data_IF_363332791369
#
_entry.id   IF_363332791369
#
_cell.length_a   1.000
_cell.length_b   1.000
_cell.length_c   1.000
_cell.angle_alpha   90.00
_cell.angle_beta   90.00
_cell.angle_gamma   90.00
#
_symmetry.space_group_name_H-M   'P 1'
#
loop_
_entity.id
_entity.type
_entity.pdbx_description
1 polymer ?
#
# COMPACT_ATOMS: atom_id res chain seq x y z
N UNK A 1 3.93 17.32 9.70
CA UNK A 1 5.13 18.51 9.58
C UNK A 1 5.13 17.74 7.87
N UNK A 2 4.33 17.02 7.52
CA UNK A 2 4.25 16.71 5.97
C UNK A 2 2.49 17.91 5.17
N UNK A 3 1.53 17.86 6.47
CA UNK A 3 0.57 18.34 6.24
C UNK A 3 0.42 19.93 5.53
N UNK A 4 1.53 20.52 6.35
CA UNK A 4 1.74 21.89 6.73
C UNK A 4 2.47 22.45 5.06
N UNK A 5 3.28 21.27 4.37
CA UNK A 5 3.74 21.85 3.16
C UNK A 5 2.68 21.81 2.23
N UNK A 6 1.55 22.05 2.44
CA UNK A 6 0.91 21.29 1.20
C UNK A 6 -0.22 22.33 0.75
N UNK A 7 -0.20 23.50 1.95
CA UNK A 7 -1.09 25.05 1.83
C UNK A 7 -1.00 26.14 1.94
N UNK A 8 0.58 26.52 1.62
CA UNK A 8 0.75 27.78 1.60
C UNK A 8 1.67 27.74 0.55
N UNK A 9 1.45 28.96 -0.13
CA UNK A 9 2.25 30.16 -0.86
C UNK A 9 4.14 30.00 -1.00
N UNK A 10 4.46 28.40 -1.00
CA UNK A 10 6.03 28.38 -1.07
C UNK A 10 6.08 28.14 -2.27
N UNK A 11 5.36 28.17 -2.98
CA UNK A 11 5.18 27.24 -4.83
C UNK A 11 6.29 28.33 -5.34
N UNK A 12 6.21 30.25 -5.02
CA UNK A 12 6.99 31.13 -5.28
C UNK A 12 8.38 30.77 -4.81
N UNK A 13 8.84 30.38 -4.05
CA UNK A 13 10.12 29.90 -3.38
C UNK A 13 10.79 28.77 -3.84
N UNK A 14 9.98 28.02 -4.58
CA UNK A 14 9.98 26.44 -4.72
C UNK A 14 10.77 26.71 -6.47
N UNK A 15 10.08 27.75 -7.36
CA UNK A 15 10.31 28.00 -8.52
C UNK A 15 11.52 28.31 -9.21
N UNK A 16 12.26 28.83 -7.81
CA UNK A 16 13.59 29.57 -7.47
C UNK A 16 14.75 27.70 -7.26
N UNK A 17 13.99 26.75 -7.02
CA UNK A 17 15.34 25.84 -7.20
C UNK A 17 15.46 25.15 -8.38
N UNK A 18 16.57 24.63 -8.38
CA UNK A 18 17.06 23.76 -9.54
C UNK A 18 16.21 22.27 -9.84
N UNK A 19 16.23 22.45 -11.72
CA UNK A 19 15.33 21.13 -11.79
C UNK A 19 14.49 19.52 -11.06
N UNK A 20 16.07 19.32 -10.23
CA UNK A 20 15.92 18.48 -9.68
C UNK A 20 15.58 18.10 -8.79
N UNK A 21 15.37 19.43 -7.95
CA UNK A 21 14.69 19.60 -6.66
C UNK A 21 13.30 20.03 -6.91
N UNK A 22 12.85 20.57 -8.18
CA UNK A 22 11.44 20.57 -8.24
C UNK A 22 10.76 19.21 -8.83
N UNK A 23 11.54 18.14 -9.29
CA UNK A 23 10.92 17.40 -9.41
C UNK A 23 10.76 16.04 -8.03
N UNK A 24 11.69 16.42 -7.43
CA UNK A 24 11.70 15.78 -6.12
C UNK A 24 10.81 16.08 -5.34
N UNK A 25 10.39 17.44 -5.66
CA UNK A 25 9.25 18.16 -4.42
C UNK A 25 7.79 17.48 -5.39
N UNK A 26 7.62 17.87 -6.70
CA UNK A 26 6.32 17.14 -6.88
C UNK A 26 6.04 15.91 -7.32
N UNK A 27 7.19 15.28 -6.92
CA UNK A 27 6.89 13.39 -6.58
C UNK A 27 6.67 13.04 -5.27
N UNK A 28 6.99 14.12 -4.12
CA UNK A 28 6.78 14.06 -2.70
C UNK A 28 5.04 14.37 -2.77
N UNK A 29 4.62 15.53 -3.29
CA UNK A 29 3.07 16.17 -3.11
C UNK A 29 2.85 14.64 -3.46
N UNK A 30 3.11 14.17 -4.76
CA UNK A 30 2.21 12.83 -5.24
C UNK A 30 2.15 11.64 -4.60
N UNK A 31 2.93 11.54 -3.68
CA UNK A 31 3.24 10.57 -2.52
C UNK A 31 2.55 10.77 -1.53
N UNK A 32 2.84 11.88 -0.97
CA UNK A 32 1.24 12.04 -0.16
C UNK A 32 0.07 12.39 -0.37
N UNK A 33 -0.16 12.89 -1.20
CA UNK A 33 -2.09 12.28 -2.10
C UNK A 33 -1.99 10.93 -2.11
N UNK A 34 -1.55 9.59 -2.40
CA UNK A 34 -1.23 8.67 -2.69
C UNK A 34 -1.63 8.11 -1.09
N UNK A 35 -0.79 8.58 -0.24
CA UNK A 35 -0.54 8.31 1.51
C UNK A 35 -1.63 8.28 1.87
N UNK A 36 -2.38 9.97 1.60
CA UNK A 36 -3.28 10.18 1.86
C UNK A 36 -5.27 9.34 1.34
N UNK A 37 -4.51 9.16 0.33
CA UNK A 37 -6.07 8.30 -0.16
C UNK A 37 -5.82 6.45 0.35
N UNK A 38 -4.68 7.01 0.51
CA UNK A 38 -4.50 5.01 1.37
C UNK A 38 -5.07 5.17 2.74
N UNK A 39 -4.92 6.43 3.66
CA UNK A 39 -5.15 5.97 5.02
C UNK A 39 -6.95 6.40 4.56
N UNK A 40 -7.80 6.89 4.10
CA UNK A 40 -8.85 7.03 3.17
C UNK A 40 -10.04 5.50 3.19
N UNK A 41 -8.77 4.93 2.45
CA UNK A 41 -9.46 3.40 2.16
C UNK A 41 -9.42 2.54 3.47
N UNK A 42 -8.58 2.66 4.24
CA UNK A 42 -8.93 2.01 5.40
C UNK A 42 -10.15 2.80 7.10
N UNK A 43 -9.81 3.83 6.55
CA UNK A 43 -10.84 4.82 7.95
C UNK A 43 -11.75 5.71 7.28
N UNK A 44 -12.18 5.68 5.89
CA UNK A 44 -13.23 6.64 5.52
C UNK A 44 -13.63 5.88 4.42
N UNK A 45 -13.55 4.61 3.91
CA UNK A 45 -14.22 3.94 3.23
C UNK A 45 -14.44 4.39 1.35
N UNK A 46 -12.99 5.00 1.17
CA UNK A 46 -12.28 5.66 -0.03
C UNK A 46 -12.45 4.20 -0.65
N UNK A 47 -12.29 4.16 -2.19
CA UNK A 47 -11.92 3.04 -2.48
C UNK A 47 -11.28 3.02 -3.49
N UNK A 48 -9.80 2.33 -3.57
CA UNK A 48 -8.69 2.09 -3.93
C UNK A 48 -8.58 2.14 -5.48
N UNK A 49 -7.50 2.33 -6.39
CA UNK A 49 -7.42 2.33 -7.59
C UNK A 49 -7.37 0.90 -8.10
N UNK A 50 -7.33 0.20 -8.91
CA UNK A 50 -7.68 -1.05 -9.13
C UNK A 50 -6.66 -0.86 -10.73
N UNK A 51 -6.05 -2.41 -11.37
CA UNK A 51 -5.74 -2.18 -12.51
C UNK A 51 -6.84 -3.07 -12.98
N UNK A 52 -7.35 -2.66 -14.15
CA UNK A 52 -8.55 -3.22 -14.61
C UNK A 52 -9.20 -3.53 -14.36
N UNK A 53 -9.97 -4.31 -13.94
CA UNK A 53 -11.29 -4.85 -13.37
C UNK A 53 -11.15 -5.43 -11.92
N UNK A 54 -11.64 -5.01 -11.26
CA UNK A 54 -11.52 -5.85 -9.44
C UNK A 54 -11.49 -7.03 -9.76
N UNK A 55 -10.40 -7.67 -8.89
CA UNK A 55 -10.45 -9.27 -8.84
C UNK A 55 -11.53 -9.62 -7.98
N UNK A 56 -12.21 -10.74 -7.37
CA UNK A 56 -13.07 -11.12 -6.57
C UNK A 56 -12.38 -11.23 -5.07
N UNK A 57 -11.02 -11.54 -5.20
CA UNK A 57 -9.77 -10.68 -4.16
C UNK A 57 -10.75 -9.48 -3.77
N UNK A 58 -10.09 -8.98 -4.64
CA UNK A 58 -10.19 -7.15 -4.41
C UNK A 58 -11.49 -6.68 -3.38
N UNK A 59 -12.58 -7.11 -4.17
CA UNK A 59 -14.02 -7.06 -3.71
C UNK A 59 -14.57 -7.72 -2.27
N UNK A 60 -14.12 -8.96 -2.15
CA UNK A 60 -14.17 -9.40 -0.91
C UNK A 60 -12.99 -8.57 0.03
N UNK A 61 -11.97 -8.25 -0.06
CA UNK A 61 -10.82 -7.06 0.87
C UNK A 61 -11.58 -6.36 1.17
N UNK A 62 -12.72 -5.23 0.26
CA UNK A 62 -13.35 -4.06 0.01
C UNK A 62 -14.64 -4.40 1.18
N UNK A 63 -14.80 -5.27 1.33
CA UNK A 63 -16.03 -6.03 1.79
C UNK A 63 -16.07 -6.27 3.37
N UNK A 64 -14.48 -6.77 3.65
CA UNK A 64 -13.69 -7.01 4.96
C UNK A 64 -13.84 -5.62 5.57
N UNK A 65 -13.14 -4.85 4.94
CA UNK A 65 -12.76 -3.27 4.94
C UNK A 65 -13.96 -2.64 5.44
N UNK A 66 -15.21 -2.59 4.98
CA UNK A 66 -16.50 -1.77 5.19
C UNK A 66 -17.06 -3.27 6.39
N UNK A 67 -17.07 -3.96 6.47
CA UNK A 67 -17.36 -4.68 7.56
C UNK A 67 -16.82 -4.43 9.27
N UNK A 68 -15.64 -3.92 8.94
CA UNK A 68 -14.54 -3.53 10.34
C UNK A 68 -15.40 -2.46 10.56
N UNK A 69 -15.21 -1.10 9.66
CA UNK A 69 -15.72 0.66 9.61
C UNK A 69 -16.58 0.38 10.24
N UNK A 70 -17.71 -0.52 10.07
CA UNK A 70 -19.38 -0.67 11.09
C UNK A 70 -19.10 -2.00 12.37
N UNK A 71 -18.00 -1.61 12.41
CA UNK A 71 -17.74 -2.81 13.81
C UNK A 71 -18.66 -4.26 13.45
N UNK A 72 -18.88 -4.73 12.49
CA UNK A 72 -18.87 -5.87 12.86
C UNK A 72 -17.85 -7.04 12.22
N UNK A 73 -16.76 -7.45 13.37
CA UNK A 73 -15.92 -7.76 13.63
C UNK A 73 -16.34 -9.11 13.02
N UNK A 74 -17.22 -9.91 13.49
CA UNK A 74 -16.98 -11.46 13.13
C UNK A 74 -17.55 -11.80 11.83
N UNK A 75 -18.04 -11.08 11.36
CA UNK A 75 -18.58 -10.80 9.73
C UNK A 75 -17.49 -10.85 8.86
N UNK A 76 -16.41 -9.56 9.05
CA UNK A 76 -14.94 -9.92 8.64
C UNK A 76 -14.27 -10.82 8.95
N UNK A 77 -14.23 -11.50 10.01
CA UNK A 77 -13.06 -12.39 10.47
C UNK A 77 -13.84 -13.52 9.69
N UNK A 78 -14.88 -13.80 9.58
CA UNK A 78 -15.14 -15.06 8.70
C UNK A 78 -14.79 -14.58 7.39
N UNK A 79 -15.05 -14.00 6.80
CA UNK A 79 -15.01 -13.13 5.50
C UNK A 79 -13.53 -13.79 5.01
N UNK A 80 -12.36 -13.16 5.67
CA UNK A 80 -11.01 -13.25 5.89
C UNK A 80 -10.38 -14.53 5.81
N UNK A 81 -11.57 -15.58 6.73
CA UNK A 81 -10.76 -16.84 6.76
C UNK A 81 -11.46 -17.93 5.35
N UNK A 82 -12.86 -16.74 5.02
CA UNK A 82 -13.15 -18.07 3.65
C UNK A 82 -12.43 -17.23 2.85
N UNK A 83 -11.55 -16.11 2.44
CA UNK A 83 -11.32 -15.69 1.54
C UNK A 83 -9.83 -16.31 1.33
N UNK A 84 -9.09 -16.23 2.47
CA UNK A 84 -8.20 -17.25 2.74
C UNK A 84 -7.77 -18.95 2.25
N UNK A 85 -9.09 -19.84 2.76
CA UNK A 85 -9.37 -20.92 2.46
C UNK A 85 -9.65 -21.32 0.90
N UNK A 86 -10.21 -20.21 0.39
CA UNK A 86 -10.24 -20.38 -1.24
C UNK A 86 -9.28 -20.02 -2.04
N UNK A 87 -8.13 -19.04 -1.11
CA UNK A 87 -6.79 -18.74 -2.42
C UNK A 87 -5.90 -19.61 -2.79
N UNK A 88 -5.73 -19.84 -3.87
CA UNK A 88 -4.51 -20.51 -4.09
C UNK A 88 -2.99 -20.00 -3.66
N UNK A 89 -1.86 -20.69 -3.37
CA UNK A 89 -0.83 -20.21 -3.53
C UNK A 89 0.05 -19.92 -4.36
N UNK A 90 0.41 -18.48 -4.22
CA UNK A 90 1.22 -17.69 -5.62
C UNK A 90 2.95 -17.98 -5.22
N UNK A 91 3.24 -18.92 -6.03
CA UNK A 91 4.81 -19.29 -6.30
C UNK A 91 5.43 -18.17 -6.71
N UNK A 92 7.11 -17.94 -6.56
CA UNK A 92 7.84 -16.58 -6.64
C UNK A 92 8.73 -16.76 -6.55
N UNK A 93 9.85 -16.36 -7.32
CA UNK A 93 11.32 -16.40 -6.74
C UNK A 93 11.44 -15.28 -6.24
N UNK A 94 12.06 -15.40 -5.30
CA UNK A 94 12.88 -14.27 -4.43
C UNK A 94 13.79 -14.28 -4.05
N UNK A 95 14.53 -13.09 -4.56
CA UNK A 95 16.15 -13.57 -4.33
C UNK A 95 16.87 -14.62 -4.98
N UNK A 96 16.19 -14.94 -6.24
CA UNK A 96 16.54 -16.35 -6.73
C UNK A 96 16.62 -17.58 -5.87
N UNK A 97 15.57 -17.44 -4.97
CA UNK A 97 15.01 -18.51 -4.12
C UNK A 97 13.61 -18.79 -4.61
N UNK A 98 13.44 -20.07 -4.85
CA UNK A 98 11.87 -20.71 -5.44
C UNK A 98 11.28 -20.48 -3.58
N UNK A 99 10.30 -20.12 -3.86
CA UNK A 99 9.40 -19.55 -2.49
C UNK A 99 7.73 -20.13 -3.37
N UNK A 100 7.30 -21.53 -1.95
CA UNK A 100 6.08 -21.93 -2.65
C UNK A 100 4.73 -21.12 -2.90
N UNK A 101 4.97 -20.20 -2.16
CA UNK A 101 3.99 -19.64 -1.71
C UNK A 101 4.29 -18.23 -0.95
N UNK A 102 3.66 -16.81 -1.53
CA UNK A 102 3.81 -15.61 -1.33
C UNK A 102 2.40 -15.06 -0.63
N UNK A 103 2.44 -13.95 0.01
CA UNK A 103 1.61 -13.44 0.82
C UNK A 103 1.74 -12.51 1.95
N UNK A 104 0.69 -11.40 2.37
CA UNK A 104 1.37 -11.23 2.93
C UNK A 104 0.66 -11.45 4.56
N UNK A 105 1.02 -11.27 5.69
CA UNK A 105 0.95 -11.57 6.77
C UNK A 105 -0.60 -11.13 7.28
N UNK A 106 -0.75 -9.62 7.05
CA UNK A 106 -1.91 -8.65 7.55
C UNK A 106 -2.68 -9.35 6.37
N UNK A 107 -4.12 -10.21 7.25
CA UNK A 107 -5.18 -10.60 6.23
C UNK A 107 -5.94 -9.50 5.64
N UNK A 108 -5.75 -8.13 5.97
CA UNK A 108 -6.48 -6.80 5.26
C UNK A 108 -5.53 -6.81 4.01
N UNK A 109 -4.36 -7.34 3.47
CA UNK A 109 -3.24 -7.19 2.55
C UNK A 109 -3.38 -8.18 2.03
N UNK A 110 -3.27 -9.65 2.77
CA UNK A 110 -3.30 -10.91 2.16
C UNK A 110 -3.36 -10.69 0.23
N UNK A 111 -2.63 -11.60 -0.07
CA UNK A 111 -2.78 -11.45 -1.89
C UNK A 111 -2.62 -10.49 -2.65
N UNK A 112 -2.65 -9.42 -2.03
CA UNK A 112 -2.60 -7.97 -2.47
C UNK A 112 -1.03 -7.21 -2.47
N UNK A 113 -0.48 -6.25 -2.97
CA UNK A 113 0.45 -5.53 -3.74
C UNK A 113 -0.32 -4.05 -3.38
N UNK A 114 -0.18 -3.15 -2.27
CA UNK A 114 -0.65 -2.09 -1.87
C UNK A 114 0.51 -0.90 -2.67
N UNK A 115 0.22 -0.05 -3.66
CA UNK A 115 0.84 0.55 -4.41
C UNK A 115 0.59 1.97 -4.46
N UNK A 116 1.63 3.06 -4.28
CA UNK A 116 1.19 4.13 -4.01
C UNK A 116 1.84 4.63 -5.86
N UNK A 117 1.50 5.29 -6.72
CA UNK A 117 1.85 5.64 -7.87
C UNK A 117 2.33 7.15 -7.65
N UNK A 118 3.35 7.54 -8.75
CA UNK A 118 3.88 8.85 -9.14
C UNK A 118 2.83 10.04 -9.43
N UNK A 119 2.02 9.20 -9.93
CA UNK A 119 0.50 10.32 -9.99
C UNK A 119 -0.22 10.72 -9.11
N UNK A 120 0.21 10.13 -7.68
CA UNK A 120 -0.68 10.59 -6.62
C UNK A 120 -2.07 9.50 -6.49
N UNK A 121 -1.81 8.75 -7.30
CA UNK A 121 -3.02 7.51 -6.68
C UNK A 121 -2.90 6.70 -5.86
N UNK A 122 -3.66 5.72 -5.38
CA UNK A 122 -3.13 4.61 -4.75
C UNK A 122 -4.52 3.49 -5.04
N UNK A 123 -3.05 2.52 -5.35
CA UNK A 123 -4.06 1.25 -5.86
C UNK A 123 -3.57 0.43 -4.79
N UNK A 124 -4.74 -1.17 -4.94
CA UNK A 124 -4.88 -2.38 -5.04
C UNK A 124 -4.52 -3.07 -6.29
N UNK A 125 -3.58 -4.15 -6.37
CA UNK A 125 -3.00 -4.78 -7.28
C UNK A 125 -2.79 -6.40 -6.77
N UNK A 126 -3.89 -6.74 -7.34
CA UNK A 126 -3.97 -8.64 -7.17
C UNK A 126 -2.32 -9.23 -7.19
N UNK A 127 -1.98 -10.15 -6.54
CA UNK A 127 -0.60 -10.92 -6.40
C UNK A 127 -0.35 -11.53 -8.04
N UNK A 128 -1.75 -11.89 -8.17
CA UNK A 128 -1.38 -12.81 -9.29
C UNK A 128 -1.59 -11.72 -10.56
N UNK A 129 -1.53 -10.76 -10.39
CA UNK A 129 -1.25 -9.65 -11.95
C UNK A 129 0.37 -9.28 -11.91
N UNK A 130 1.04 -9.47 -10.64
CA UNK A 130 2.17 -9.26 -10.96
C UNK A 130 3.05 -10.15 -11.73
N UNK A 131 3.86 -9.74 -12.65
CA UNK A 131 4.57 -10.73 -13.24
C UNK A 131 6.11 -10.42 -12.87
N UNK A 132 6.41 -9.07 -12.08
CA UNK A 132 7.69 -9.15 -11.43
C UNK A 132 7.77 -7.58 -10.74
N UNK A 133 8.50 -7.79 -9.50
CA UNK A 133 8.50 -6.71 -8.83
C UNK A 133 10.07 -6.63 -8.07
N UNK A 134 10.67 -5.14 -8.02
CA UNK A 134 12.48 -5.31 -8.10
C UNK A 134 11.99 -3.90 -7.44
N UNK A 135 12.62 -4.38 -6.03
CA UNK A 135 12.65 -2.85 -4.63
C UNK A 135 13.92 -2.41 -4.76
N UNK A 136 14.26 -0.97 -4.88
CA UNK A 136 15.31 -0.77 -4.63
C UNK A 136 16.00 -0.34 -3.40
N UNK A 137 17.03 -0.60 -3.02
CA UNK A 137 18.01 -0.14 -1.90
C UNK A 137 17.74 0.94 -1.70
N UNK A 138 16.86 0.76 0.09
CA UNK A 138 16.71 2.45 0.84
C UNK A 138 18.18 3.34 0.88
N UNK A 139 17.96 4.75 0.17
CA UNK A 139 19.25 5.45 0.15
C UNK A 139 18.52 6.59 0.69
N UNK A 140 17.34 7.18 1.22
CA UNK A 140 16.89 8.10 2.44
C UNK A 140 16.04 7.52 3.02
N UNK A 141 16.07 8.70 4.52
CA UNK A 141 15.24 8.05 5.48
C UNK A 141 13.13 7.74 4.78
N UNK A 142 12.86 8.87 3.62
CA UNK A 142 11.95 8.38 3.50
C UNK A 142 11.85 7.15 2.57
N UNK A 143 12.58 6.15 1.90
CA UNK A 143 12.65 5.27 1.45
C UNK A 143 12.13 3.77 2.34
N UNK A 144 12.71 3.99 3.71
CA UNK A 144 12.10 3.41 4.67
C UNK A 144 10.80 3.14 5.46
N UNK A 145 9.74 4.73 4.54
CA UNK A 145 8.24 4.74 4.85
C UNK A 145 7.71 3.88 3.15
N UNK A 146 8.56 4.86 2.28
CA UNK A 146 7.81 4.20 0.65
C UNK A 146 9.24 3.47 0.26
N UNK A 147 9.10 2.20 0.23
CA UNK A 147 10.24 1.73 -0.79
C UNK A 147 10.03 2.12 -2.40
N UNK A 148 10.69 2.47 -2.82
CA UNK A 148 11.34 2.67 -4.32
C UNK A 148 11.18 1.58 -5.19
N UNK A 149 10.13 0.93 -6.35
CA UNK A 149 10.28 -0.38 -6.70
C UNK A 149 9.71 0.23 -8.44
N UNK A 150 10.15 -1.31 -9.51
CA UNK A 150 9.71 -1.20 -10.21
C UNK A 150 8.74 -2.35 -10.51
N UNK A 151 7.10 -2.13 -10.35
CA UNK A 151 6.47 -2.95 -10.96
C UNK A 151 6.62 -3.56 -12.89
N UNK A 152 6.27 -4.83 -12.73
CA UNK A 152 5.61 -5.39 -14.15
C UNK A 152 4.54 -6.15 -13.90
N UNK A 153 3.40 -5.62 -14.29
CA UNK A 153 1.82 -6.70 -14.63
C UNK A 153 2.28 -7.82 -16.01
N UNK A 154 1.56 -8.59 -15.22
CA UNK A 154 1.01 -9.62 -16.52
C UNK A 154 0.59 -9.33 -17.65
N UNK A 155 0.07 -8.50 -17.92
CA UNK A 155 -0.47 -7.09 -18.75
C UNK A 155 0.43 -6.52 -19.95
N UNK A 156 1.44 -6.17 -19.16
CA UNK A 156 2.54 -5.80 -19.79
C UNK A 156 2.83 -4.42 -19.29
N UNK A 157 1.97 -4.26 -18.32
CA UNK A 157 2.26 -2.81 -17.45
C UNK A 157 3.88 -2.27 -17.18
N UNK A 158 4.27 -1.62 -17.26
CA UNK A 158 6.10 -1.18 -16.57
C UNK A 158 5.81 -0.15 -16.03
N UNK A 159 6.17 0.21 -14.43
CA UNK A 159 5.79 1.27 -13.86
C UNK A 159 7.44 1.50 -12.23
N UNK A 160 7.77 2.58 -12.91
CA UNK A 160 7.98 3.02 -11.29
C UNK A 160 7.15 3.18 -10.19
N UNK A 161 6.76 2.60 -9.23
CA UNK A 161 5.98 2.89 -8.15
C UNK A 161 6.58 2.62 -6.86
N UNK A 162 5.92 3.31 -5.69
CA UNK A 162 6.34 3.29 -4.37
C UNK A 162 5.66 2.30 -3.77
N UNK A 163 6.42 1.52 -2.94
CA UNK A 163 5.30 0.00 -1.51
C UNK A 163 5.45 0.59 -0.58
N UNK A 164 4.23 1.02 -0.10
CA UNK A 164 4.23 1.44 1.55
C UNK A 164 5.07 0.13 2.35
N UNK A 165 6.02 0.74 3.34
CA UNK A 165 6.79 -0.44 4.44
C UNK A 165 6.66 -0.65 5.94
N UNK A 166 5.20 0.51 5.85
CA UNK A 166 4.31 0.21 7.37
C UNK A 166 2.92 0.01 6.64
N UNK A 167 2.64 -0.90 7.81
CA UNK A 167 1.19 -1.24 7.51
C UNK A 167 -0.09 -0.06 7.93
N UNK A 168 -1.26 -0.29 7.45
CA UNK A 168 -2.20 1.06 8.14
C UNK A 168 -2.68 0.63 9.64
N UNK A 169 -1.93 1.39 10.29
CA UNK A 169 -2.40 1.22 11.23
C UNK A 169 -3.34 2.67 11.97
N UNK A 170 -4.36 2.47 12.92
CA UNK A 170 -5.06 3.25 13.24
C UNK A 170 -4.13 3.53 15.05
N UNK A 171 -3.27 4.39 15.28
CA UNK A 171 -2.80 4.64 16.37
C UNK A 171 -1.90 5.88 16.20
N UNK A 172 -2.24 6.38 17.83
CA UNK A 172 -0.86 7.42 18.13
C UNK A 172 0.04 7.24 18.65
N UNK A 173 0.79 6.10 18.55
CA UNK A 173 2.16 5.45 18.96
C UNK A 173 3.06 5.92 18.08
N UNK A 174 4.18 6.76 18.69
CA UNK A 174 5.20 7.25 17.36
C UNK A 174 6.00 6.17 16.88
N UNK A 175 6.36 5.30 17.40
CA UNK A 175 6.85 4.24 17.31
C UNK A 175 6.39 2.94 16.18
N UNK A 176 5.04 3.12 16.30
CA UNK A 176 4.51 2.49 15.23
C UNK A 176 4.50 3.36 14.24
N UNK A 177 3.98 4.53 14.08
CA UNK A 177 3.62 4.90 12.90
C UNK A 177 5.23 5.57 12.45
N UNK A 178 6.39 5.11 12.74
CA UNK A 178 7.65 5.20 12.22
C UNK A 178 7.74 3.92 11.64
N UNK A 179 7.25 3.08 12.10
CA UNK A 179 8.06 1.62 11.87
C UNK A 179 9.15 1.16 12.73
N UNK A 180 9.37 1.24 13.82
CA UNK A 180 9.86 0.64 14.52
C UNK A 180 9.56 -0.12 15.59
N UNK A 181 8.28 -0.18 15.77
CA UNK A 181 7.34 -1.54 16.63
C UNK A 181 6.21 -1.96 15.09
N UNK A 182 6.36 -3.62 15.38
CA UNK A 182 5.25 -3.69 14.92
C UNK A 182 4.51 -4.92 15.85
N UNK A 183 3.35 -4.84 16.24
CA UNK A 183 2.60 -5.93 17.41
C UNK A 183 1.42 -6.51 15.97
N UNK A 184 1.43 -7.42 16.26
CA UNK A 184 0.42 -8.10 15.38
C UNK A 184 -0.92 -8.16 16.69
N UNK A 185 -1.67 -7.50 16.21
CA UNK A 185 -3.11 -7.58 17.11
C UNK A 185 -4.05 -9.05 16.67
N UNK A 186 -4.46 -10.06 17.21
CA UNK A 186 -5.85 -10.84 16.99
C UNK A 186 -7.24 -9.71 17.32
N UNK A 187 -7.85 -8.96 16.28
CA UNK A 187 -8.50 -8.54 16.68
C UNK A 187 -10.29 -9.62 16.15
N UNK A 188 -10.43 -10.46 16.83
CA UNK A 188 -11.48 -11.55 16.84
C UNK A 188 -11.15 -12.41 15.85
N UNK A 189 -9.98 -12.74 15.53
CA UNK A 189 -9.80 -13.75 14.67
C UNK A 189 -9.99 -12.91 13.13
N UNK A 190 -8.66 -11.72 13.14
CA UNK A 190 -8.29 -11.20 11.92
C UNK A 190 -6.85 -10.95 12.99
N UNK A 191 -5.54 -10.79 11.87
CA UNK A 191 -4.51 -10.46 11.83
C UNK A 191 -3.99 -9.47 11.44
#
# INVERSE_FOLDING_TARGET
LAEIGLNNGQDEAMLALDPDTLLTVATWRQLLRAAQARREVFSAGRAPEVVDTPTDRIKTLLTINLAIREGRLAEAAAAAQALEAARRPCPAVVDGQQVEDVRDLDDLCAGILEVLASNGKYFWVDLEQVASLRLEPPRRPLDLLWRKARLVLRNGSDSEVFIPAIYPTVTDDPAALLGRRTDWLDDGGLV
#
